data_IF_288454241960
#
_entry.id   IF_288454241960
#
_cell.length_a   1.000
_cell.length_b   1.000
_cell.length_c   1.000
_cell.angle_alpha   90.00
_cell.angle_beta   90.00
_cell.angle_gamma   90.00
#
_symmetry.space_group_name_H-M   'P 1'
#
loop_
_entity.id
_entity.type
_entity.pdbx_description
1 polymer ?
#
# COMPACT_ATOMS: atom_id res chain seq x y z
N UNK A 1 20.37 -12.30 -9.14
CA UNK A 1 20.52 -11.39 -7.81
C UNK A 1 18.44 -11.58 -7.35
N UNK A 2 18.95 -11.85 -6.36
CA UNK A 2 17.63 -11.66 -5.56
C UNK A 2 17.54 -10.08 -4.91
N UNK A 3 16.11 -9.36 -5.48
CA UNK A 3 16.20 -8.15 -5.18
C UNK A 3 15.47 -8.60 -3.27
N UNK A 4 15.76 -7.08 -2.56
CA UNK A 4 15.34 -6.95 -1.47
C UNK A 4 13.93 -7.61 -1.23
N UNK A 5 13.99 -8.36 -0.55
CA UNK A 5 12.10 -9.07 -0.02
C UNK A 5 11.98 -7.75 1.03
N UNK A 6 10.62 -7.00 0.59
CA UNK A 6 10.22 -5.95 1.53
C UNK A 6 9.43 -7.20 2.54
N UNK A 7 9.85 -6.59 3.81
CA UNK A 7 9.01 -7.14 5.20
C UNK A 7 7.76 -6.89 5.10
N UNK A 8 7.32 -7.48 4.79
CA UNK A 8 5.43 -7.16 4.82
C UNK A 8 4.53 -6.98 6.24
N UNK A 9 5.31 -7.45 6.87
CA UNK A 9 4.38 -7.06 8.63
C UNK A 9 5.33 -5.86 9.31
N UNK A 10 6.45 -5.45 8.67
CA UNK A 10 6.73 -4.23 8.97
C UNK A 10 6.12 -2.96 8.27
N UNK A 11 5.87 -3.21 7.07
CA UNK A 11 5.24 -2.30 6.34
C UNK A 11 3.85 -2.62 6.77
N UNK A 12 3.49 -3.49 6.68
CA UNK A 12 1.93 -2.94 7.63
C UNK A 12 1.59 -2.05 9.06
N UNK A 13 2.58 -2.48 9.68
CA UNK A 13 2.51 -2.13 11.21
C UNK A 13 2.80 -0.35 10.94
N UNK A 14 3.77 -0.37 10.00
CA UNK A 14 4.15 1.25 10.12
C UNK A 14 3.10 1.98 9.33
N UNK A 15 2.12 1.10 8.37
CA UNK A 15 1.34 2.16 7.65
C UNK A 15 0.31 2.47 9.15
N UNK A 16 -0.22 1.65 9.85
CA UNK A 16 -1.19 1.52 10.77
C UNK A 16 -0.63 2.52 11.95
N UNK A 17 0.61 2.74 12.02
CA UNK A 17 1.34 3.64 13.22
C UNK A 17 0.86 5.18 12.52
N UNK A 18 1.21 4.89 11.14
CA UNK A 18 1.24 6.55 10.38
C UNK A 18 -0.13 6.74 10.36
N UNK A 19 -1.58 5.50 10.26
CA UNK A 19 -2.77 6.69 10.41
C UNK A 19 -3.20 6.53 11.74
N UNK A 20 -2.74 5.73 12.71
CA UNK A 20 -3.04 5.97 14.46
C UNK A 20 -2.43 7.26 14.77
N UNK A 21 -1.55 8.03 14.39
CA UNK A 21 -0.47 9.07 14.77
C UNK A 21 -1.68 10.50 14.48
N UNK A 22 -1.94 9.92 12.81
CA UNK A 22 -3.12 11.07 11.94
C UNK A 22 -4.39 11.29 13.14
N UNK A 23 -4.82 10.52 13.50
CA UNK A 23 -5.94 10.38 14.19
C UNK A 23 -5.66 10.62 15.64
N UNK A 24 -4.60 10.61 16.26
CA UNK A 24 -4.25 11.21 17.77
C UNK A 24 -4.67 12.82 17.82
N UNK A 25 -5.07 13.70 16.47
CA UNK A 25 -5.00 15.01 16.60
C UNK A 25 -6.00 15.07 16.28
N UNK A 26 -6.87 13.96 15.51
CA UNK A 26 -8.60 14.27 15.09
C UNK A 26 -9.62 13.91 16.14
N UNK A 27 -10.66 14.74 16.42
CA UNK A 27 -11.61 14.08 17.13
C UNK A 27 -12.37 13.26 16.67
N UNK A 28 -12.37 12.07 17.82
CA UNK A 28 -13.19 10.75 17.84
C UNK A 28 -14.60 10.58 17.25
N UNK A 29 -14.96 11.40 16.31
CA UNK A 29 -16.50 11.60 16.04
C UNK A 29 -17.33 10.82 15.63
N UNK A 30 -16.52 9.34 15.90
CA UNK A 30 -17.73 8.11 16.07
C UNK A 30 -17.60 7.15 16.85
N UNK A 31 -18.33 6.35 16.97
CA UNK A 31 -18.49 4.80 18.00
C UNK A 31 -17.90 4.21 17.44
N UNK A 32 -16.87 3.93 16.61
CA UNK A 32 -15.87 3.07 16.21
C UNK A 32 -14.39 3.21 17.07
N UNK A 33 -13.54 2.08 17.36
CA UNK A 33 -12.70 1.97 17.76
C UNK A 33 -11.46 2.43 17.03
N UNK A 34 -10.55 3.30 18.04
CA UNK A 34 -9.17 4.20 16.92
C UNK A 34 -8.62 2.82 16.33
N UNK A 35 -8.30 1.98 16.63
CA UNK A 35 -7.72 0.90 16.21
C UNK A 35 -7.90 0.49 15.04
N UNK A 36 -9.36 -0.11 14.97
CA UNK A 36 -10.52 -0.58 14.15
C UNK A 36 -9.90 0.25 12.69
N UNK A 37 -10.48 1.97 13.12
CA UNK A 37 -10.21 2.72 11.69
C UNK A 37 -8.60 3.05 11.47
N UNK A 38 -7.61 3.02 11.99
CA UNK A 38 -6.68 2.92 11.63
C UNK A 38 -6.39 1.96 10.82
N UNK A 39 -6.32 0.84 11.18
CA UNK A 39 -6.64 -0.37 10.22
C UNK A 39 -6.92 -0.29 8.74
N UNK A 40 -8.42 0.09 8.63
CA UNK A 40 -9.11 0.19 7.53
C UNK A 40 -8.45 1.32 6.82
N UNK A 41 -7.76 2.76 7.65
CA UNK A 41 -7.05 3.77 6.74
C UNK A 41 -5.67 3.14 6.15
N UNK A 42 -4.90 2.13 6.95
CA UNK A 42 -3.81 1.67 6.43
C UNK A 42 -3.24 0.84 5.18
N UNK A 43 -4.89 0.63 5.24
CA UNK A 43 -5.11 -0.86 3.59
C UNK A 43 -4.66 0.29 2.49
N UNK A 44 -5.38 1.00 1.93
CA UNK A 44 -4.94 1.71 1.01
C UNK A 44 -2.94 2.10 0.59
N UNK A 45 -2.75 3.01 1.60
CA UNK A 45 -0.88 3.54 1.50
C UNK A 45 -0.20 1.72 1.63
N UNK A 46 -0.76 0.80 2.25
CA UNK A 46 0.14 -0.57 2.23
C UNK A 46 -0.27 -1.29 1.03
N UNK A 47 -1.59 -0.85 0.74
CA UNK A 47 -1.60 -1.69 -1.03
C UNK A 47 -1.27 -0.93 -1.58
N UNK A 48 -0.34 0.21 -1.87
CA UNK A 48 0.20 1.08 -2.49
C UNK A 48 1.52 0.74 -2.50
N UNK A 49 2.05 0.24 -1.32
CA UNK A 49 3.75 -0.18 -0.86
C UNK A 49 3.82 -1.71 -1.65
N UNK A 50 2.87 -2.55 -1.25
CA UNK A 50 2.84 -3.73 -2.36
C UNK A 50 2.77 -4.16 -3.42
N UNK A 51 2.17 -2.37 -4.07
CA UNK A 51 1.93 -2.75 -5.01
C UNK A 51 3.32 -2.02 -6.08
N UNK A 52 3.71 -1.02 -5.85
CA UNK A 52 5.38 -0.81 -5.54
C UNK A 52 5.98 -1.45 -5.81
N UNK A 53 6.31 -2.48 -4.99
CA UNK A 53 7.02 -3.82 -4.81
C UNK A 53 6.93 -4.54 -6.17
N UNK A 54 5.72 -4.73 -5.91
CA UNK A 54 5.39 -5.94 -7.11
C UNK A 54 6.35 -4.95 -8.68
N UNK A 55 5.78 -4.03 -9.20
CA UNK A 55 6.24 -3.12 -10.05
C UNK A 55 7.97 -3.17 -9.95
N UNK A 56 8.57 -3.03 -8.86
CA UNK A 56 9.77 -3.00 -8.75
C UNK A 56 10.36 -4.32 -8.97
N UNK A 57 9.91 -5.67 -8.49
CA UNK A 57 10.27 -7.31 -9.16
C UNK A 57 9.70 -7.45 -10.52
N UNK A 58 8.98 -6.83 -11.36
CA UNK A 58 8.52 -6.13 -12.67
C UNK A 58 9.58 -6.12 -13.67
N UNK A 59 9.82 -4.92 -13.08
CA UNK A 59 10.63 -3.97 -14.24
C UNK A 59 12.49 -3.88 -13.49
N UNK A 60 12.82 -4.00 -12.40
CA UNK A 60 13.97 -4.32 -12.12
C UNK A 60 14.45 -5.53 -12.98
N UNK A 61 16.06 -5.28 -13.49
CA UNK A 61 16.62 -5.98 -14.11
C UNK A 61 17.72 -6.34 -13.31
N UNK A 62 18.72 -7.26 -14.06
CA UNK A 62 20.20 -7.36 -13.39
C UNK A 62 21.00 -6.16 -13.70
N UNK A 63 21.22 -5.46 -14.62
CA UNK A 63 21.66 -4.03 -15.10
C UNK A 63 20.83 -2.58 -14.54
N UNK A 64 19.71 -2.80 -14.09
CA UNK A 64 18.54 -1.71 -13.87
C UNK A 64 17.91 -2.04 -12.23
N UNK A 65 18.87 -1.25 -11.03
CA UNK A 65 17.68 -1.60 -9.81
C UNK A 65 16.86 -0.38 -9.44
N UNK A 66 15.94 -0.29 -9.48
CA UNK A 66 14.71 0.64 -9.43
C UNK A 66 14.40 0.46 -7.98
N UNK A 67 14.25 1.65 -7.19
CA UNK A 67 13.39 1.88 -6.20
C UNK A 67 12.13 1.44 -6.52
N UNK A 68 10.97 1.06 -5.54
CA UNK A 68 10.07 0.91 -5.49
C UNK A 68 9.24 2.34 -6.40
N UNK A 69 9.41 3.92 -5.79
CA UNK A 69 9.02 4.76 -5.98
C UNK A 69 9.34 4.97 -7.90
N UNK A 70 10.59 4.97 -7.85
CA UNK A 70 11.21 4.78 -9.55
C UNK A 70 10.61 3.66 -10.46
N UNK A 71 10.07 2.37 -9.71
CA UNK A 71 8.98 1.17 -10.91
C UNK A 71 7.80 2.38 -10.82
N UNK A 72 7.37 2.85 -9.62
CA UNK A 72 5.66 3.21 -10.03
C UNK A 72 6.04 4.48 -11.00
N UNK A 73 6.78 5.48 -10.59
CA UNK A 73 7.03 6.47 -11.60
C UNK A 73 6.59 6.17 -13.27
N UNK A 74 7.37 4.63 -13.39
CA UNK A 74 7.85 4.47 -14.69
C UNK A 74 6.87 3.80 -15.34
N UNK A 75 5.76 3.04 -14.45
CA UNK A 75 4.54 2.28 -14.17
C UNK A 75 3.89 3.54 -14.83
N UNK A 76 3.68 4.38 -14.34
CA UNK A 76 2.79 5.85 -14.73
C UNK A 76 3.04 6.51 -15.71
N UNK A 77 4.56 6.44 -16.03
CA UNK A 77 4.94 7.38 -17.51
C UNK A 77 4.41 6.24 -18.93
N UNK A 78 4.55 5.35 -19.02
CA UNK A 78 4.11 4.08 -19.21
C UNK A 78 2.23 4.28 -19.65
N UNK A 79 1.94 4.16 -18.60
CA UNK A 79 0.06 4.22 -18.29
C UNK A 79 -0.21 4.88 -19.35
N UNK A 80 -0.17 6.42 -18.95
CA UNK A 80 -1.01 7.65 -19.22
C UNK A 80 0.26 8.55 -20.16
N UNK A 81 1.19 8.17 -20.62
CA UNK A 81 1.78 8.90 -21.47
C UNK A 81 2.57 9.99 -21.06
N UNK A 82 2.63 9.82 -20.08
CA UNK A 82 3.09 11.81 -19.59
C UNK A 82 4.67 12.12 -19.64
N UNK A 83 5.01 12.85 -19.65
CA UNK A 83 6.74 13.69 -19.89
C UNK A 83 6.87 12.79 -18.51
N UNK A 84 8.92 12.39 -18.86
CA UNK A 84 9.63 12.36 -17.50
C UNK A 84 9.26 13.24 -16.67
N UNK A 85 9.55 14.36 -16.96
CA UNK A 85 9.36 15.78 -16.32
C UNK A 85 8.30 15.56 -15.32
N UNK A 86 7.00 14.97 -15.58
CA UNK A 86 5.50 15.86 -14.68
C UNK A 86 6.00 15.03 -13.29
N UNK A 87 7.00 13.72 -13.15
CA UNK A 87 7.26 13.08 -12.17
C UNK A 87 8.00 13.44 -10.87
N UNK A 88 8.74 14.95 -11.20
CA UNK A 88 10.15 14.60 -10.37
C UNK A 88 10.05 15.16 -9.14
N UNK A 89 8.49 15.41 -8.69
CA UNK A 89 7.76 16.35 -7.63
C UNK A 89 6.66 15.03 -6.85
N UNK A 90 6.32 14.11 -7.66
CA UNK A 90 5.09 13.05 -7.15
C UNK A 90 5.76 12.16 -5.87
N UNK A 91 4.80 12.60 -4.92
CA UNK A 91 4.90 11.99 -3.79
C UNK A 91 4.48 10.32 -3.51
N UNK A 92 4.47 10.12 -2.59
CA UNK A 92 3.47 8.57 -2.62
C UNK A 92 2.35 8.85 -1.81
N UNK A 93 2.16 9.95 -1.43
CA UNK A 93 0.52 10.50 -1.29
C UNK A 93 -0.04 10.51 -2.80
N UNK A 94 0.42 11.68 -3.63
CA UNK A 94 -0.21 11.59 -5.04
C UNK A 94 -0.05 10.34 -5.72
N UNK A 95 0.89 9.53 -5.21
CA UNK A 95 0.67 8.09 -6.35
C UNK A 95 -0.63 7.35 -5.47
N UNK A 96 -0.89 7.58 -4.22
CA UNK A 96 -2.29 7.03 -3.76
C UNK A 96 -3.20 7.23 -4.11
N UNK A 97 -3.68 8.58 -5.44
CA UNK A 97 -4.66 9.37 -5.71
C UNK A 97 -4.89 8.83 -6.85
N UNK A 98 -3.59 8.64 -7.49
CA UNK A 98 -3.39 8.44 -9.10
C UNK A 98 -4.04 7.21 -9.64
N UNK A 99 -3.31 5.72 -8.53
CA UNK A 99 -3.31 4.67 -8.52
C UNK A 99 -4.61 4.15 -7.91
N UNK A 100 -5.80 4.98 -7.27
CA UNK A 100 -6.26 4.52 -6.73
C UNK A 100 -7.40 3.46 -7.56
N UNK A 101 -8.01 3.47 -8.38
CA UNK A 101 -8.25 2.11 -9.04
C UNK A 101 -7.91 1.36 -8.90
N UNK A 102 -6.41 0.97 -9.70
CA UNK A 102 -5.44 -0.44 -9.59
C UNK A 102 -5.50 -0.71 -8.09
N UNK A 103 -5.11 -0.15 -7.44
CA UNK A 103 -5.35 0.14 -5.77
C UNK A 103 -6.36 -0.79 -5.64
N UNK A 104 -7.58 -0.50 -6.29
CA UNK A 104 -9.05 -1.32 -5.57
C UNK A 104 -8.98 -2.88 -6.12
N UNK A 105 -8.52 -2.21 -7.74
CA UNK A 105 -8.60 -3.71 -8.04
C UNK A 105 -7.61 -4.97 -8.08
N UNK A 106 -6.16 -4.46 -6.46
CA UNK A 106 -5.03 -5.05 -6.25
C UNK A 106 -5.41 -5.83 -5.13
N UNK A 107 -5.24 -7.29 -5.98
CA UNK A 107 -5.74 -8.83 -4.73
C UNK A 107 -4.26 -8.89 -4.25
N UNK A 108 -4.45 -8.91 -3.26
CA UNK A 108 -3.19 -8.75 -2.54
C UNK A 108 -2.78 -10.43 -2.58
N UNK A 109 -1.35 -10.90 -2.42
CA UNK A 109 -0.98 -12.30 -2.20
C UNK A 109 -1.38 -13.05 -0.55
N UNK A 110 -1.62 -14.33 -0.48
CA UNK A 110 -1.95 -14.94 0.57
C UNK A 110 -0.42 -14.02 1.69
N UNK A 111 0.69 -14.46 1.05
CA UNK A 111 1.54 -13.49 2.13
C UNK A 111 1.59 -12.56 2.17
N UNK A 112 1.17 -11.13 1.13
CA UNK A 112 0.82 -10.03 1.42
C UNK A 112 -0.42 -9.68 2.58
N UNK A 113 -1.36 -10.47 2.15
CA UNK A 113 -2.28 -10.58 3.21
C UNK A 113 -2.29 -10.86 4.76
N UNK A 114 -1.25 -11.77 4.74
CA UNK A 114 -1.05 -12.39 6.40
C UNK A 114 -1.05 -11.24 7.36
N UNK A 115 0.14 -10.56 7.05
CA UNK A 115 0.30 -9.55 8.58
C UNK A 115 -1.25 -9.11 8.76
N UNK A 116 -2.20 -8.47 7.32
CA UNK A 116 -3.55 -7.59 8.20
C UNK A 116 -4.00 -8.83 8.87
N UNK A 117 -4.47 -9.94 8.74
CA UNK A 117 -5.10 -10.71 9.22
C UNK A 117 -4.34 -11.40 10.66
N UNK A 118 -3.06 -11.18 10.39
CA UNK A 118 -2.74 -12.03 12.10
C UNK A 118 -3.03 -10.78 13.11
N UNK A 119 -2.93 -9.40 12.41
CA UNK A 119 -3.23 -8.25 13.33
C UNK A 119 -4.10 -7.62 13.55
N UNK A 120 -5.29 -8.01 12.73
CA UNK A 120 -6.24 -7.19 12.41
C UNK A 120 -7.61 -7.96 12.78
N UNK A 121 -7.72 -9.50 12.50
CA UNK A 121 -8.61 -10.42 12.50
C UNK A 121 -9.18 -10.60 13.88
N UNK A 122 -9.16 -9.75 14.78
CA UNK A 122 -9.85 -9.90 16.09
C UNK A 122 -10.43 -8.02 16.13
N UNK A 123 -10.18 -7.54 15.20
CA UNK A 123 -10.76 -5.74 15.25
C UNK A 123 -12.21 -5.77 14.45
N UNK A 124 -13.10 -5.16 14.86
CA UNK A 124 -15.13 -5.01 14.35
C UNK A 124 -14.18 -4.84 12.93
N UNK A 125 -13.23 -3.94 12.79
CA UNK A 125 -12.80 -3.52 11.05
C UNK A 125 -12.61 -4.40 9.97
N UNK A 126 -12.03 -6.14 10.95
CA UNK A 126 -11.82 -7.54 9.92
C UNK A 126 -12.71 -7.82 8.61
N UNK A 127 -14.27 -7.80 8.95
CA UNK A 127 -14.92 -7.68 7.66
C UNK A 127 -14.29 -6.88 6.66
N UNK A 128 -14.60 -5.66 7.04
CA UNK A 128 -14.27 -5.05 5.50
C UNK A 128 -12.71 -5.01 5.19
N UNK A 129 -11.78 -5.71 6.25
CA UNK A 129 -10.38 -5.68 5.61
C UNK A 129 -10.25 -7.31 5.06
N UNK A 130 -10.96 -8.22 5.23
CA UNK A 130 -11.21 -9.96 4.56
C UNK A 130 -11.72 -9.55 3.30
N UNK A 131 -12.78 -8.83 3.06
CA UNK A 131 -13.36 -8.94 1.67
C UNK A 131 -11.97 -8.44 1.03
N UNK A 132 -10.92 -7.98 1.30
CA UNK A 132 -9.49 -7.31 -0.05
C UNK A 132 -8.73 -8.61 0.12
N UNK A 133 -9.27 -10.24 0.94
CA UNK A 133 -7.67 -11.07 1.21
C UNK A 133 -8.45 -12.19 0.52
N UNK A 134 -10.00 -12.19 0.14
CA UNK A 134 -10.78 -13.78 0.19
C UNK A 134 -10.99 -13.53 -1.47
N UNK A 135 -10.83 -13.60 -2.46
CA UNK A 135 -11.07 -14.55 -3.59
C UNK A 135 -9.88 -15.37 -4.49
N UNK A 136 -10.07 -16.58 -3.60
CA UNK A 136 -9.71 -17.87 -4.43
C UNK A 136 -10.39 -18.22 -4.72
#
# INVERSE_FOLDING_TARGET
MKLPEIHYPSAWANAVDAQEQALRGASNAGGEGRESRAARLALGPYKLTCFLHNLRCKYSTPWLDLSPAQAGQLYLINKHHWLPGAFQNTEASDMLYILHEELMDLQLTSEQFQPIRESASHLPAWADLAAEGNQE
#
